data_IF_662080901674
#
_entry.id   IF_662080901674
#
_cell.length_a   1.000
_cell.length_b   1.000
_cell.length_c   1.000
_cell.angle_alpha   90.00
_cell.angle_beta   90.00
_cell.angle_gamma   90.00
#
_symmetry.space_group_name_H-M   'P 1'
#
loop_
_entity.id
_entity.type
_entity.pdbx_description
1 polymer ?
#
# COMPACT_ATOMS: atom_id res chain seq x y z
N UNK A 1 -17.50 -5.10 6.19
CA UNK A 1 -17.27 -4.67 4.76
C UNK A 1 -17.84 -3.84 3.90
N UNK A 2 -17.27 -3.27 3.47
CA UNK A 2 -18.12 -2.15 2.17
C UNK A 2 -18.24 -2.46 0.74
N UNK A 3 -19.60 -3.49 0.55
CA UNK A 3 -19.59 -3.60 -1.12
C UNK A 3 -19.93 -2.98 -1.71
N UNK A 4 -19.32 -2.10 -2.21
CA UNK A 4 -19.22 -0.97 -3.47
C UNK A 4 -17.75 -0.47 -3.89
N UNK A 5 -16.19 -0.80 -3.03
CA UNK A 5 -14.91 -0.21 -3.65
C UNK A 5 -13.85 -1.01 -2.97
N UNK A 6 -13.92 -2.17 -3.14
CA UNK A 6 -12.86 -3.03 -2.95
C UNK A 6 -13.07 -4.34 -4.40
N UNK A 7 -11.71 -4.71 -4.39
CA UNK A 7 -11.33 -5.45 -6.04
C UNK A 7 -11.32 -6.91 -5.36
N UNK A 8 -12.64 -7.58 -5.63
CA UNK A 8 -12.74 -8.64 -5.71
C UNK A 8 -11.23 -10.10 -5.11
N UNK A 9 -11.98 -10.92 -4.41
CA UNK A 9 -10.92 -11.61 -4.15
C UNK A 9 -9.84 -12.09 -5.31
N UNK A 10 -11.03 -12.63 -6.32
CA UNK A 10 -10.82 -13.22 -7.54
C UNK A 10 -9.81 -12.33 -8.45
N UNK A 11 -9.85 -11.25 -8.26
CA UNK A 11 -9.29 -9.54 -8.95
C UNK A 11 -8.18 -9.46 -8.20
N UNK A 12 -7.82 -9.92 -7.10
CA UNK A 12 -6.70 -9.47 -6.51
C UNK A 12 -5.46 -10.72 -6.52
N UNK A 13 -6.04 -12.01 -6.76
CA UNK A 13 -5.56 -13.25 -6.84
C UNK A 13 -4.56 -13.10 -8.73
N UNK A 14 -5.48 -12.66 -9.36
CA UNK A 14 -5.22 -12.39 -10.48
C UNK A 14 -4.70 -11.68 -11.01
N UNK A 15 -4.72 -10.23 -9.93
CA UNK A 15 -3.19 -9.41 -10.05
C UNK A 15 -2.25 -9.80 -9.76
N UNK A 16 -1.78 -10.64 -8.40
CA UNK A 16 -0.70 -11.22 -7.63
C UNK A 16 -0.46 -12.55 -8.76
N UNK A 17 -0.75 -13.04 -9.59
CA UNK A 17 -1.23 -14.07 -10.31
C UNK A 17 -0.12 -13.32 -11.87
N UNK A 18 -0.72 -12.38 -11.94
CA UNK A 18 0.04 -11.87 -13.50
C UNK A 18 1.61 -11.07 -13.02
N UNK A 19 1.54 -10.61 -11.80
CA UNK A 19 3.03 -9.73 -11.20
C UNK A 19 3.60 -11.09 -10.98
N UNK A 20 3.59 -11.91 -10.36
CA UNK A 20 4.51 -13.46 -10.48
C UNK A 20 4.57 -13.90 -12.01
N UNK A 21 4.44 -13.12 -13.06
CA UNK A 21 4.62 -13.57 -14.35
C UNK A 21 5.68 -12.45 -14.97
N UNK A 22 5.90 -11.83 -14.35
CA UNK A 22 7.16 -10.63 -14.42
C UNK A 22 6.24 -9.87 -15.42
N UNK A 23 5.05 -9.41 -15.35
CA UNK A 23 4.20 -8.55 -16.44
C UNK A 23 3.81 -7.36 -15.45
N UNK A 24 4.46 -5.98 -16.43
CA UNK A 24 4.15 -4.94 -16.03
C UNK A 24 2.92 -4.53 -15.40
N UNK A 25 3.11 -3.68 -14.06
CA UNK A 25 1.81 -2.86 -13.54
C UNK A 25 0.75 -2.68 -14.45
N UNK A 26 0.90 -1.68 -16.03
CA UNK A 26 0.00 -1.11 -16.82
C UNK A 26 -0.39 -2.15 -17.42
N UNK A 27 -0.25 -3.20 -17.74
CA UNK A 27 -0.74 -4.07 -18.68
C UNK A 27 -1.39 -5.21 -17.53
N UNK A 28 -1.32 -5.22 -16.14
CA UNK A 28 -1.86 -6.18 -15.53
C UNK A 28 -3.05 -5.43 -14.94
N UNK A 29 -2.84 -3.98 -14.60
CA UNK A 29 -4.36 -3.17 -13.99
C UNK A 29 -5.41 -2.93 -15.41
N UNK A 30 -4.64 -2.98 -16.31
CA UNK A 30 -5.66 -2.81 -17.84
C UNK A 30 -6.45 -4.36 -18.42
N UNK A 31 -5.84 -5.26 -17.49
CA UNK A 31 -6.46 -6.75 -17.76
C UNK A 31 -7.84 -6.98 -16.86
N UNK A 32 -7.43 -6.17 -15.56
CA UNK A 32 -8.27 -6.91 -14.14
C UNK A 32 -9.48 -6.30 -14.34
N UNK A 33 -9.42 -5.47 -14.62
CA UNK A 33 -11.13 -4.26 -15.16
C UNK A 33 -11.47 -3.84 -13.53
N UNK A 34 -11.23 -2.79 -13.12
CA UNK A 34 -11.11 -2.27 -11.89
C UNK A 34 -10.92 -0.78 -11.82
N UNK A 35 -11.04 -0.51 -10.24
CA UNK A 35 -10.35 1.07 -10.02
C UNK A 35 -8.76 0.83 -10.10
N UNK A 36 -8.03 1.35 -11.04
CA UNK A 36 -6.54 1.63 -11.14
C UNK A 36 -6.43 1.79 -9.67
N UNK A 37 -7.13 2.91 -9.08
CA UNK A 37 -6.08 3.16 -7.32
C UNK A 37 -5.94 1.98 -6.60
N UNK A 38 -6.95 1.55 -6.50
CA UNK A 38 -7.23 0.22 -5.85
C UNK A 38 -5.88 -1.04 -6.63
N UNK A 39 -5.91 -1.34 -7.69
CA UNK A 39 -5.03 -2.40 -8.46
C UNK A 39 -3.74 -1.40 -7.79
N UNK A 40 -3.05 -0.29 -8.05
CA UNK A 40 -1.69 0.24 -7.75
C UNK A 40 -1.54 -0.02 -6.59
N UNK A 41 -2.61 0.37 -5.60
CA UNK A 41 -1.88 -0.33 -3.41
C UNK A 41 -1.96 -1.73 -3.56
N UNK A 42 -2.68 -2.50 -4.51
CA UNK A 42 -2.55 -4.11 -4.20
C UNK A 42 -1.10 -4.41 -5.03
N UNK A 43 -0.67 -3.83 -5.79
CA UNK A 43 0.38 -3.94 -6.45
C UNK A 43 1.96 -3.50 -5.43
N UNK A 44 1.65 -1.93 -5.31
CA UNK A 44 2.63 -1.94 -4.03
C UNK A 44 2.99 -2.48 -2.76
N UNK A 45 1.37 -3.04 -2.21
CA UNK A 45 1.74 -3.92 -1.02
C UNK A 45 1.82 -5.45 -1.35
N UNK A 46 1.76 -5.96 -2.70
CA UNK A 46 2.67 -7.36 -3.19
C UNK A 46 4.13 -6.91 -3.31
N UNK A 47 4.45 -5.67 -3.81
CA UNK A 47 6.12 -5.48 -3.75
C UNK A 47 6.75 -5.26 -2.14
N UNK A 48 6.00 -4.80 -1.35
CA UNK A 48 6.42 -4.81 0.09
C UNK A 48 6.17 -6.47 0.85
N UNK A 49 5.77 -7.20 0.55
CA UNK A 49 5.32 -8.10 1.50
C UNK A 49 4.68 -9.56 0.57
N UNK A 50 4.90 -9.60 -0.57
CA UNK A 50 4.60 -10.47 -1.59
C UNK A 50 3.39 -10.79 -1.55
N UNK A 51 3.16 -12.38 -1.96
CA UNK A 51 1.72 -12.81 -1.38
C UNK A 51 1.11 -12.64 0.18
N UNK A 52 1.66 -11.98 0.98
CA UNK A 52 0.88 -11.68 1.76
C UNK A 52 -0.56 -10.44 2.12
N UNK A 53 0.00 -9.82 0.85
CA UNK A 53 -1.23 -8.74 0.66
C UNK A 53 -2.70 -9.39 0.23
N UNK A 54 -2.65 -10.84 -0.17
CA UNK A 54 -3.96 -11.24 -0.21
C UNK A 54 -4.47 -11.56 1.10
N UNK A 55 -3.73 -12.07 2.25
CA UNK A 55 -4.26 -12.30 3.37
C UNK A 55 -5.19 -10.78 4.05
N UNK A 56 -6.07 -11.42 4.69
CA UNK A 56 -7.23 -9.96 5.30
C UNK A 56 -5.97 -9.20 6.47
N UNK A 57 -5.94 -7.89 6.55
CA UNK A 57 -5.01 -6.93 7.00
C UNK A 57 -5.43 -6.85 8.29
N UNK A 58 -4.56 -7.62 9.15
CA UNK A 58 -4.83 -7.73 10.76
C UNK A 58 -5.31 -6.19 10.80
N UNK A 59 -6.45 -6.75 11.60
CA UNK A 59 -7.27 -5.16 12.18
C UNK A 59 -6.06 -4.28 12.58
N UNK A 60 -6.39 -2.94 12.02
CA UNK A 60 -5.55 -1.62 12.33
C UNK A 60 -4.51 -1.75 13.61
N UNK A 61 -3.11 -1.81 12.82
CA UNK A 61 -1.72 -1.86 13.51
C UNK A 61 -1.92 -0.78 14.23
N UNK A 62 -1.54 -0.40 15.40
CA UNK A 62 -1.65 0.84 16.20
C UNK A 62 -0.21 1.33 16.29
N UNK A 63 -0.07 2.60 15.40
CA UNK A 63 1.65 2.63 15.85
C UNK A 63 1.76 4.09 16.56
N UNK A 64 2.45 3.93 17.40
CA UNK A 64 3.03 5.07 18.56
C UNK A 64 3.11 6.28 18.05
N UNK A 65 3.26 7.87 18.45
CA UNK A 65 3.08 8.61 17.88
C UNK A 65 4.77 8.93 17.97
N UNK A 66 5.85 8.40 18.34
CA UNK A 66 7.10 8.46 18.17
C UNK A 66 7.66 7.73 16.73
N UNK A 67 6.49 6.64 16.30
CA UNK A 67 7.09 5.95 15.18
C UNK A 67 6.57 6.74 14.19
N UNK A 68 5.39 7.22 14.07
CA UNK A 68 4.85 8.37 13.20
C UNK A 68 5.73 9.78 12.90
N UNK A 69 5.85 10.43 13.96
CA UNK A 69 7.25 11.51 13.87
C UNK A 69 7.91 11.15 12.82
N UNK A 70 8.62 9.72 13.36
CA UNK A 70 10.13 9.11 12.81
C UNK A 70 9.94 9.11 11.40
N UNK A 71 8.95 8.51 10.89
CA UNK A 71 8.57 8.42 9.58
C UNK A 71 8.37 9.61 8.79
N UNK A 72 7.54 10.38 9.43
CA UNK A 72 7.38 11.81 8.51
C UNK A 72 9.04 12.67 8.80
N UNK A 73 9.84 12.96 9.67
CA UNK A 73 10.84 13.28 9.64
C UNK A 73 12.00 13.02 8.85
N UNK A 74 12.19 11.27 8.28
CA UNK A 74 12.83 10.92 7.40
C UNK A 74 11.92 11.14 5.83
N UNK A 75 11.36 11.59 5.58
CA UNK A 75 10.09 11.71 4.71
C UNK A 75 10.72 12.89 4.29
N UNK A 76 10.36 13.99 5.48
CA UNK A 76 10.98 15.10 4.98
C UNK A 76 12.47 15.35 4.75
N UNK A 77 13.55 14.63 5.31
CA UNK A 77 14.66 14.34 5.06
C UNK A 77 15.04 13.68 3.26
N UNK A 78 14.16 13.33 2.57
CA UNK A 78 14.58 13.02 1.06
C UNK A 78 13.97 11.66 1.30
N UNK A 79 13.68 10.12 2.38
CA UNK A 79 13.70 9.31 1.99
C UNK A 79 12.47 8.55 0.97
N UNK A 80 12.21 7.81 0.47
CA UNK A 80 10.92 7.26 -0.40
C UNK A 80 9.90 6.35 0.79
N UNK A 81 8.63 6.60 0.09
CA UNK A 81 7.79 6.09 0.95
C UNK A 81 8.15 4.99 0.61
N UNK A 82 7.88 4.33 -0.19
CA UNK A 82 8.17 3.20 0.01
C UNK A 82 9.57 2.31 0.81
N UNK A 83 10.57 2.50 0.77
CA UNK A 83 12.06 2.32 1.92
C UNK A 83 10.77 2.41 3.43
N UNK A 84 10.56 3.51 3.47
CA UNK A 84 9.77 3.77 4.50
C UNK A 84 9.03 2.72 5.20
N UNK A 85 8.01 2.49 3.84
CA UNK A 85 7.05 1.47 3.97
C UNK A 85 7.65 0.34 4.41
N UNK A 86 8.79 -0.12 3.67
CA UNK A 86 9.19 -1.50 3.68
C UNK A 86 10.21 -1.36 5.04
N UNK A 87 10.73 -0.79 5.71
CA UNK A 87 11.35 -0.27 7.21
C UNK A 87 10.45 -0.83 8.37
N UNK A 88 9.71 0.02 8.51
CA UNK A 88 8.54 0.61 9.86
C UNK A 88 7.52 -0.94 8.87
N UNK A 89 7.01 -1.62 8.18
CA UNK A 89 6.64 -2.90 8.02
C UNK A 89 4.59 -2.21 7.95
N UNK A 90 4.96 -1.11 7.28
CA UNK A 90 3.72 -0.45 6.71
C UNK A 90 2.61 -1.19 5.65
N UNK A 91 1.65 -1.10 6.14
CA UNK A 91 0.59 -2.11 5.02
C UNK A 91 1.05 -1.21 3.82
N UNK A 92 1.61 0.44 3.95
CA UNK A 92 1.39 0.70 1.91
C UNK A 92 1.92 1.97 2.62
N UNK A 93 2.87 2.80 0.77
CA UNK A 93 3.30 3.73 1.10
C UNK A 93 2.29 4.96 1.12
N UNK A 94 1.18 4.66 0.93
CA UNK A 94 -0.17 5.85 1.03
C UNK A 94 -0.08 6.31 3.10
N UNK A 95 0.49 5.42 3.93
CA UNK A 95 -0.06 5.48 5.13
C UNK A 95 1.08 6.65 5.35
N UNK A 96 2.06 6.82 5.10
CA UNK A 96 3.33 7.72 5.18
C UNK A 96 3.08 8.87 4.53
N UNK A 97 2.45 9.06 3.33
CA UNK A 97 1.49 10.43 2.62
C UNK A 97 0.40 10.79 3.98
N UNK A 98 -0.30 10.03 4.07
CA UNK A 98 -1.15 10.21 5.14
C UNK A 98 -0.88 10.98 6.35
N UNK A 99 0.40 10.46 7.06
CA UNK A 99 0.60 10.76 8.07
C UNK A 99 1.15 12.43 7.87
N UNK A 100 2.16 12.43 6.72
CA UNK A 100 2.78 13.70 6.49
C UNK A 100 2.02 14.43 6.47
N UNK A 101 0.44 14.50 5.34
CA UNK A 101 -0.24 15.47 5.60
C UNK A 101 -1.40 15.68 6.87
N UNK A 102 -1.31 14.80 7.83
CA UNK A 102 -1.94 14.86 9.29
C UNK A 102 -1.24 15.89 10.21
N UNK A 103 0.17 15.70 9.70
CA UNK A 103 1.50 16.52 10.54
C UNK A 103 1.67 17.86 9.88
N UNK A 104 1.34 17.96 8.69
CA UNK A 104 1.36 19.75 8.10
C UNK A 104 0.03 20.29 9.12
N UNK A 105 -1.27 19.38 9.08
CA UNK A 105 -2.48 20.16 10.02
C UNK A 105 -2.58 20.43 11.41
N UNK A 106 -1.85 20.14 11.71
CA UNK A 106 -1.49 19.82 13.33
C UNK A 106 -0.51 21.23 13.92
N UNK A 107 -0.18 22.10 12.60
CA UNK A 107 1.06 22.76 13.20
C UNK A 107 0.18 24.32 12.82
#
# INVERSE_FOLDING_TARGET
>A
MNTRSSLSEEQREQLVGLCEQDLDFTTTASRIGGRHTLARSLYHCWLLHGRLCLVEKPTKKHYSFEIKKEVVDRFLAGETRMNLAKEFKLSSPQQVKDWVSKWHKRR
#
